data_IF_481318937130
#
_entry.id   IF_481318937130
#
_cell.length_a   1.000
_cell.length_b   1.000
_cell.length_c   1.000
_cell.angle_alpha   90.00
_cell.angle_beta   90.00
_cell.angle_gamma   90.00
#
_symmetry.space_group_name_H-M   'P 1'
#
loop_
_entity.id
_entity.type
_entity.pdbx_description
1 polymer ?
#
# COMPACT_ATOMS: atom_id res chain seq x y z
N UNK A 1 1.94 -3.58 -22.44
CA UNK A 1 1.09 -2.14 -22.89
C UNK A 1 1.08 -2.17 -21.27
N UNK A 2 1.69 -1.54 -20.70
CA UNK A 2 1.84 -0.59 -19.37
C UNK A 2 1.09 0.25 -19.31
N UNK A 3 -0.67 -0.87 -18.23
CA UNK A 3 -1.05 0.37 -17.81
C UNK A 3 -0.36 1.08 -16.31
N UNK A 4 -0.68 2.38 -16.96
CA UNK A 4 -0.52 3.66 -16.47
C UNK A 4 -1.88 3.86 -15.95
N UNK A 5 -2.06 3.76 -14.55
CA UNK A 5 -2.72 4.54 -13.85
C UNK A 5 -3.12 5.86 -13.89
N UNK A 6 -3.98 6.55 -14.42
CA UNK A 6 -4.14 7.83 -14.98
C UNK A 6 -3.68 8.89 -13.90
N UNK A 7 -2.33 8.68 -13.19
CA UNK A 7 -1.45 9.10 -12.38
C UNK A 7 -1.55 11.08 -13.25
N UNK A 8 -1.94 11.06 -13.92
CA UNK A 8 -2.02 12.57 -14.46
C UNK A 8 -3.53 13.24 -14.20
N UNK A 9 -4.40 12.87 -13.84
CA UNK A 9 -5.35 13.46 -13.38
C UNK A 9 -5.32 13.84 -11.56
N UNK A 10 -4.86 12.48 -11.12
CA UNK A 10 -4.71 12.77 -9.47
C UNK A 10 -3.46 13.35 -9.59
N UNK A 11 -2.06 13.73 -10.30
CA UNK A 11 -1.34 14.20 -10.17
C UNK A 11 -1.82 15.64 -9.85
N UNK A 12 -2.81 16.49 -11.30
CA UNK A 12 -3.12 17.43 -11.12
C UNK A 12 -4.28 18.15 -10.02
N UNK A 13 -5.06 16.87 -9.39
CA UNK A 13 -5.67 17.45 -8.53
C UNK A 13 -4.92 17.41 -7.12
N UNK A 14 -4.02 16.33 -6.68
CA UNK A 14 -2.98 16.73 -5.93
C UNK A 14 -2.82 17.83 -6.13
N UNK A 15 -1.75 18.43 -7.20
CA UNK A 15 -0.59 19.87 -6.97
C UNK A 15 -2.08 20.75 -6.88
N UNK A 16 -3.32 20.98 -7.54
CA UNK A 16 -3.97 21.84 -6.51
C UNK A 16 -4.69 22.14 -5.57
N UNK A 17 -4.55 20.64 -5.05
CA UNK A 17 -5.04 21.05 -3.67
C UNK A 17 -3.95 21.09 -2.88
N UNK A 18 -2.71 21.05 -2.85
CA UNK A 18 -1.26 21.60 -2.74
C UNK A 18 -1.02 22.61 -3.02
N UNK A 19 -1.72 23.38 -4.11
CA UNK A 19 -1.24 24.63 -3.72
C UNK A 19 -2.31 25.53 -3.31
N UNK A 20 -3.70 25.19 -3.17
CA UNK A 20 -4.73 25.53 -1.74
C UNK A 20 -4.40 25.74 -0.40
N UNK A 21 -3.22 24.82 -0.03
CA UNK A 21 -3.00 24.80 1.08
C UNK A 21 -1.54 25.09 1.57
N UNK A 22 -1.09 25.16 0.52
CA UNK A 22 0.09 25.80 0.77
C UNK A 22 0.60 27.12 0.67
N UNK A 23 0.96 27.73 2.56
CA UNK A 23 1.37 28.86 1.94
C UNK A 23 2.67 29.82 0.94
N UNK A 24 1.79 31.06 0.16
CA UNK A 24 2.99 31.18 -1.29
C UNK A 24 4.26 31.81 -1.20
N UNK A 25 4.72 30.47 -0.23
CA UNK A 25 6.25 30.03 0.23
C UNK A 25 6.91 29.02 0.10
N UNK A 26 5.95 27.84 -0.28
CA UNK A 26 6.82 26.09 -0.52
C UNK A 26 7.28 26.54 -1.85
N UNK A 27 8.71 26.77 -1.82
CA UNK A 27 9.45 26.99 -2.98
C UNK A 27 9.29 26.35 -4.22
N UNK A 28 9.50 26.36 -5.51
CA UNK A 28 9.25 25.64 -7.02
C UNK A 28 10.27 24.46 -6.52
N UNK A 29 11.13 24.30 -5.30
CA UNK A 29 12.19 23.05 -5.00
C UNK A 29 11.11 21.94 -4.18
N UNK A 30 10.57 22.75 -3.50
CA UNK A 30 9.51 21.47 -2.40
C UNK A 30 8.26 20.84 -3.27
N UNK A 31 8.15 21.76 -4.23
CA UNK A 31 7.23 20.85 -4.90
C UNK A 31 7.55 19.87 -6.15
N UNK A 32 9.16 20.28 -6.70
CA UNK A 32 9.75 19.24 -7.23
C UNK A 32 10.15 18.43 -6.99
N UNK A 33 10.62 18.24 -5.43
CA UNK A 33 10.70 16.55 -4.69
C UNK A 33 9.78 16.33 -4.34
N UNK A 34 8.52 17.42 -3.92
CA UNK A 34 7.22 15.81 -3.64
C UNK A 34 7.06 15.09 -4.83
N UNK A 35 7.02 15.93 -6.45
CA UNK A 35 6.70 14.93 -7.47
C UNK A 35 7.58 14.02 -7.74
N UNK A 36 8.98 14.07 -7.46
CA UNK A 36 10.05 12.96 -7.85
C UNK A 36 9.79 12.10 -6.26
N UNK A 37 9.55 11.93 -5.31
CA UNK A 37 9.20 11.03 -4.20
C UNK A 37 7.80 10.54 -4.60
N UNK A 38 6.93 11.23 -5.42
CA UNK A 38 5.61 10.84 -5.69
C UNK A 38 5.72 9.73 -7.03
N UNK A 39 6.43 10.23 -8.15
CA UNK A 39 6.90 9.77 -9.25
C UNK A 39 7.45 7.99 -9.27
N UNK A 40 8.39 8.22 -7.81
CA UNK A 40 9.11 6.87 -7.20
C UNK A 40 8.60 5.98 -6.55
N UNK A 41 7.46 6.42 -5.64
CA UNK A 41 6.96 5.83 -4.37
C UNK A 41 5.19 5.36 -4.88
N UNK A 42 4.92 6.62 -5.50
CA UNK A 42 3.05 6.63 -5.46
C UNK A 42 2.75 5.22 -5.73
N UNK A 43 3.09 4.71 -6.79
CA UNK A 43 2.94 3.60 -6.92
C UNK A 43 2.63 2.27 -5.88
N UNK A 44 3.57 2.05 -5.55
CA UNK A 44 4.21 1.30 -4.40
C UNK A 44 3.50 1.45 -2.71
N UNK A 45 3.15 2.57 -2.93
CA UNK A 45 1.84 3.36 -1.70
C UNK A 45 0.87 2.69 -1.97
N UNK A 46 0.44 2.95 -3.25
CA UNK A 46 -1.10 2.52 -3.58
C UNK A 46 -1.47 1.16 -3.45
N UNK A 47 -0.37 0.54 -4.51
CA UNK A 47 -0.64 -0.77 -3.89
C UNK A 47 -0.83 -1.31 -2.78
N UNK A 48 0.24 -1.16 -1.62
CA UNK A 48 0.26 -1.46 -0.39
C UNK A 48 -1.56 -0.89 0.66
N UNK A 49 -1.83 0.43 0.17
CA UNK A 49 -2.90 0.94 0.49
C UNK A 49 -4.22 -0.10 -0.39
N UNK A 50 -4.13 -0.30 -1.22
CA UNK A 50 -5.03 -0.90 -2.05
C UNK A 50 -5.09 -2.16 -1.36
N UNK A 51 -4.32 -3.46 -1.30
CA UNK A 51 -4.37 -4.67 -0.63
C UNK A 51 -4.80 -4.47 0.52
N UNK A 52 -4.45 -3.22 1.50
CA UNK A 52 -4.95 -3.59 2.78
C UNK A 52 -6.68 -2.80 3.05
N UNK A 53 -6.92 -1.89 1.89
CA UNK A 53 -8.40 -1.67 1.97
C UNK A 53 -9.61 -2.05 1.10
N UNK A 54 -9.15 -3.12 -0.06
CA UNK A 54 -9.68 -3.54 -1.15
C UNK A 54 -11.07 -2.64 -1.40
N UNK A 55 -10.69 -1.20 -1.65
CA UNK A 55 -11.49 -0.11 -2.19
C UNK A 55 -10.48 0.85 -2.95
N UNK A 56 -10.27 0.77 -4.26
CA UNK A 56 -9.78 1.84 -5.04
C UNK A 56 -10.01 3.30 -4.71
N UNK A 57 -10.96 3.53 -4.16
CA UNK A 57 -11.55 5.14 -3.97
C UNK A 57 -10.72 5.43 -2.77
N UNK A 58 -11.07 4.69 -1.73
CA UNK A 58 -9.85 4.29 -0.07
C UNK A 58 -8.51 4.53 -0.24
N UNK A 59 -8.14 3.83 -1.54
CA UNK A 59 -6.49 3.72 -1.08
C UNK A 59 -6.27 4.80 -2.00
N UNK A 60 -6.61 5.44 -3.08
CA UNK A 60 -6.62 7.09 -3.57
C UNK A 60 -6.04 7.87 -2.83
N UNK A 61 -7.79 7.98 -1.53
CA UNK A 61 -7.88 8.93 -0.34
C UNK A 61 -6.74 8.62 0.51
N UNK A 62 -5.89 7.83 0.57
CA UNK A 62 -4.88 7.13 1.62
C UNK A 62 -3.38 7.73 1.04
N UNK A 63 -3.25 7.61 0.27
CA UNK A 63 -2.58 7.68 -1.02
C UNK A 63 -2.38 9.20 -0.91
N UNK A 64 -3.76 10.19 -0.79
CA UNK A 64 -2.98 11.56 -1.24
C UNK A 64 -3.03 11.92 0.44
N UNK A 65 -3.72 11.08 1.14
CA UNK A 65 -3.02 11.80 2.81
C UNK A 65 -1.96 11.48 3.43
N UNK A 66 -1.07 10.76 2.64
CA UNK A 66 0.12 10.51 2.79
C UNK A 66 1.14 11.32 2.64
N UNK A 67 0.77 11.52 1.18
CA UNK A 67 1.71 13.03 0.44
C UNK A 67 1.41 13.82 1.23
N UNK A 68 -0.17 14.26 1.47
CA UNK A 68 -0.35 15.50 2.19
C UNK A 68 0.49 15.32 3.54
N UNK A 69 0.65 14.60 4.28
CA UNK A 69 1.10 14.08 5.75
C UNK A 69 2.71 14.57 5.24
N UNK A 70 3.44 13.69 4.44
CA UNK A 70 4.98 14.16 4.04
C UNK A 70 4.80 15.92 4.36
N UNK A 71 4.40 16.74 3.49
CA UNK A 71 4.04 17.99 3.24
C UNK A 71 4.12 18.77 4.11
N UNK A 72 3.19 18.35 5.25
CA UNK A 72 2.88 19.04 6.66
C UNK A 72 4.06 18.67 7.97
N UNK A 73 4.75 17.44 7.83
CA UNK A 73 5.53 17.18 8.62
C UNK A 73 6.87 17.40 8.34
N UNK A 74 7.06 17.80 6.99
CA UNK A 74 8.30 17.93 6.39
C UNK A 74 9.77 17.05 6.97
N UNK A 75 9.36 15.65 6.82
CA UNK A 75 10.29 14.74 7.46
C UNK A 75 11.62 15.09 6.68
N UNK A 76 12.81 14.99 7.22
CA UNK A 76 13.70 14.56 6.79
C UNK A 76 14.75 13.43 6.59
N UNK A 77 14.34 12.87 5.48
CA UNK A 77 14.81 11.48 4.30
C UNK A 77 15.68 12.06 4.03
N UNK A 78 16.59 11.59 4.50
CA UNK A 78 18.42 11.55 4.08
C UNK A 78 18.31 10.86 2.68
N UNK A 79 17.65 9.43 2.44
CA UNK A 79 17.92 8.21 2.02
C UNK A 79 16.97 8.09 1.17
N UNK A 80 16.94 6.89 0.07
CA UNK A 80 15.56 6.22 -0.37
C UNK A 80 15.70 5.39 0.55
N UNK A 81 16.21 4.67 1.19
CA UNK A 81 16.41 3.60 2.02
C UNK A 81 15.08 4.06 3.38
N UNK A 82 15.40 5.40 3.75
CA UNK A 82 14.20 6.42 4.69
C UNK A 82 12.99 6.66 4.26
N UNK A 83 12.54 6.86 2.71
CA UNK A 83 11.79 7.17 1.87
C UNK A 83 11.15 5.71 1.82
N UNK A 84 11.42 4.69 1.50
CA UNK A 84 11.22 3.28 1.35
C UNK A 84 10.42 2.98 2.79
N UNK A 85 10.69 3.47 4.15
CA UNK A 85 10.62 2.92 5.30
C UNK A 85 9.77 3.79 5.80
N UNK A 86 9.15 5.12 5.12
CA UNK A 86 8.70 6.14 5.76
C UNK A 86 7.12 5.75 5.10
N UNK A 87 7.19 6.13 3.93
CA UNK A 87 6.11 6.36 3.39
C UNK A 87 5.02 5.00 3.78
N UNK A 88 5.51 3.73 3.52
CA UNK A 88 4.31 2.90 3.78
C UNK A 88 3.70 2.86 5.10
N UNK A 89 4.51 3.32 5.97
CA UNK A 89 4.47 3.36 7.21
C UNK A 89 3.12 4.40 7.46
N UNK A 90 3.52 5.31 7.14
CA UNK A 90 2.29 5.97 7.23
C UNK A 90 1.35 5.52 6.33
N UNK A 91 1.10 5.59 5.05
CA UNK A 91 0.06 4.65 4.40
C UNK A 91 -0.33 4.01 5.24
N UNK A 92 0.17 2.49 5.68
CA UNK A 92 -0.75 1.60 6.32
C UNK A 92 -1.41 1.80 8.03
N UNK A 93 -0.66 3.09 8.31
CA UNK A 93 -1.48 3.62 9.43
C UNK A 93 -2.55 4.35 9.46
N UNK A 94 -2.58 5.09 8.39
CA UNK A 94 -3.99 5.60 7.61
C UNK A 94 -4.92 4.74 6.92
N UNK A 95 -4.47 3.81 6.38
CA UNK A 95 -5.46 2.63 5.80
C UNK A 95 -6.31 1.99 7.72
N UNK A 96 -4.95 1.34 8.02
CA UNK A 96 -5.80 1.20 9.49
C UNK A 96 -6.62 2.31 10.26
N UNK A 97 -6.47 3.42 10.48
CA UNK A 97 -7.03 4.24 10.70
C UNK A 97 -8.44 4.46 10.29
N UNK A 98 -8.54 4.71 8.84
CA UNK A 98 -10.04 4.10 8.02
C UNK A 98 -10.51 3.26 8.37
N UNK A 99 -10.36 1.96 8.17
CA UNK A 99 -10.43 0.76 8.60
C UNK A 99 -11.40 0.79 9.77
N UNK A 100 -10.59 1.47 10.69
CA UNK A 100 -11.50 1.28 12.46
C UNK A 100 -12.12 2.21 12.23
N UNK A 101 -12.40 3.31 11.39
CA UNK A 101 -13.40 4.50 11.59
C UNK A 101 -14.97 3.61 11.59
N UNK A 102 -15.96 4.61 12.63
CA UNK A 102 -17.47 3.78 12.56
C UNK A 102 -18.20 4.01 10.94
N UNK A 103 -17.44 4.76 10.65
CA UNK A 103 -18.01 5.26 8.70
C UNK A 103 -17.94 3.40 8.20
N UNK A 104 -16.62 3.26 7.69
CA UNK A 104 -15.86 2.17 7.25
C UNK A 104 -16.95 0.36 7.63
N UNK A 105 -17.05 0.73 9.27
CA UNK A 105 -17.84 -0.60 9.32
C UNK A 105 -19.37 -0.55 8.98
N UNK A 106 -19.95 0.19 8.35
CA UNK A 106 -21.19 0.49 7.67
C UNK A 106 -21.56 -0.14 6.29
N UNK A 107 -19.84 0.23 5.69
CA UNK A 107 -19.85 0.22 4.06
C UNK A 107 -19.12 -0.97 3.34
N UNK A 108 -19.32 -2.24 3.80
CA UNK A 108 -19.15 -3.55 3.30
C UNK A 108 -19.42 -4.18 2.20
N UNK A 109 -19.68 -3.47 1.24
CA UNK A 109 -19.74 -3.82 -0.24
C UNK A 109 -18.40 -3.76 -0.63
N UNK A 110 -18.05 -5.43 -0.64
CA UNK A 110 -16.65 -5.63 -1.51
C UNK A 110 -16.63 -4.76 -3.19
N UNK A 111 -16.38 -3.86 -3.48
CA UNK A 111 -16.24 -3.41 -4.93
C UNK A 111 -15.32 -4.45 -5.71
N UNK A 112 -15.71 -4.75 -6.85
CA UNK A 112 -14.91 -5.63 -7.59
C UNK A 112 -13.58 -5.63 -8.11
N UNK A 113 -12.91 -6.82 -8.22
CA UNK A 113 -11.76 -6.59 -8.38
C UNK A 113 -11.11 -5.81 -9.08
N UNK A 114 -9.96 -4.46 -8.88
CA UNK A 114 -8.95 -4.20 -9.52
C UNK A 114 -8.34 -5.35 -10.18
N UNK A 115 -7.85 -4.86 -11.31
CA UNK A 115 -6.92 -6.23 -12.69
C UNK A 115 -5.86 -5.47 -11.80
N UNK A 116 -5.28 -5.96 -11.69
CA UNK A 116 -3.28 -5.55 -11.18
C UNK A 116 -3.03 -6.01 -12.18
N UNK A 117 -3.01 -5.15 -13.46
CA UNK A 117 -2.69 -5.16 -14.55
C UNK A 117 -0.85 -5.64 -14.91
N UNK A 118 -0.28 -5.91 -13.67
CA UNK A 118 1.18 -6.05 -13.95
C UNK A 118 1.20 -8.11 -12.94
N UNK A 119 0.09 -8.40 -13.30
CA UNK A 119 0.07 -10.02 -12.38
C UNK A 119 -0.26 -10.88 -13.75
N UNK A 120 0.93 -11.57 -13.93
CA UNK A 120 0.68 -12.61 -15.28
C UNK A 120 -0.74 -13.31 -14.29
N UNK A 121 -1.66 -13.48 -15.55
CA UNK A 121 -2.56 -14.03 -15.41
C UNK A 121 -2.92 -15.50 -15.11
N UNK A 122 -1.84 -16.08 -15.28
CA UNK A 122 -1.65 -17.49 -14.54
C UNK A 122 -1.48 -17.32 -12.64
N UNK A 123 -1.27 -16.40 -12.42
CA UNK A 123 -1.05 -16.05 -10.81
C UNK A 123 -2.29 -15.70 -9.91
N UNK A 124 -3.36 -15.16 -11.05
CA UNK A 124 -4.49 -14.21 -10.80
C UNK A 124 -5.22 -14.83 -9.39
N UNK A 125 -5.17 -16.27 -9.39
CA UNK A 125 -5.96 -17.11 -7.92
C UNK A 125 -4.59 -17.33 -7.23
N UNK A 126 -3.62 -17.04 -7.23
CA UNK A 126 -2.88 -16.61 -5.57
C UNK A 126 -3.15 -15.39 -5.23
N UNK A 127 -3.66 -14.26 -6.09
CA UNK A 127 -4.13 -13.28 -5.31
C UNK A 127 -4.95 -13.14 -4.56
N UNK A 128 -5.73 -13.81 -5.20
CA UNK A 128 -7.56 -13.96 -4.51
C UNK A 128 -6.92 -14.74 -3.08
N UNK A 129 -6.53 -15.93 -2.92
CA UNK A 129 -6.21 -16.55 -1.91
C UNK A 129 -5.57 -15.79 -1.20
N UNK A 130 -4.51 -14.83 -1.36
CA UNK A 130 -3.79 -13.71 -0.43
C UNK A 130 -5.09 -12.77 -0.26
N UNK A 131 -5.74 -12.43 -0.87
CA UNK A 131 -6.80 -11.61 -0.53
C UNK A 131 -7.76 -12.70 0.30
N UNK A 132 -8.18 -13.46 0.24
CA UNK A 132 -8.77 -14.20 1.36
C UNK A 132 -8.21 -14.43 2.71
N UNK A 133 -7.02 -14.14 2.91
CA UNK A 133 -6.46 -14.29 4.34
C UNK A 133 -6.33 -13.14 5.55
N UNK A 134 -6.63 -13.42 6.79
CA UNK A 134 -6.89 -12.12 7.15
C UNK A 134 -5.81 -11.25 7.49
N UNK A 135 -6.35 -9.99 7.92
CA UNK A 135 -5.26 -8.89 6.89
C UNK A 135 -3.92 -8.92 7.90
N UNK A 136 -3.82 -9.22 9.24
CA UNK A 136 -2.73 -9.95 10.35
C UNK A 136 -1.92 -10.53 9.44
N UNK A 137 -1.96 -11.68 8.63
CA UNK A 137 -1.09 -12.69 7.85
C UNK A 137 -1.13 -11.76 6.00
N UNK A 138 -2.24 -11.07 5.75
CA UNK A 138 -2.09 -10.64 4.30
C UNK A 138 -0.90 -9.34 4.13
N UNK A 139 -1.14 -8.50 5.10
CA UNK A 139 -0.05 -7.27 5.14
C UNK A 139 1.49 -7.84 5.12
N UNK A 140 2.18 -8.71 6.06
CA UNK A 140 2.91 -9.37 6.21
C UNK A 140 3.79 -10.08 5.08
N UNK A 141 2.74 -10.75 4.27
CA UNK A 141 2.58 -11.72 2.72
C UNK A 141 2.77 -10.53 1.90
N UNK A 142 1.95 -9.94 1.54
CA UNK A 142 2.22 -8.98 0.74
C UNK A 142 3.11 -7.72 0.33
N UNK A 143 3.32 -7.49 1.50
CA UNK A 143 5.18 -6.58 1.96
C UNK A 143 6.24 -7.72 1.51
N UNK A 144 6.53 -8.44 2.24
CA UNK A 144 7.31 -9.38 1.64
C UNK A 144 7.44 -9.98 0.49
N UNK A 145 6.69 -10.24 -0.57
CA UNK A 145 6.44 -10.87 -2.01
C UNK A 145 6.49 -10.30 -2.44
N UNK A 146 5.52 -9.50 -2.68
CA UNK A 146 5.29 -8.58 -3.73
C UNK A 146 5.94 -6.78 -3.77
N UNK A 147 6.45 -6.30 -2.61
CA UNK A 147 7.19 -5.31 -2.42
C UNK A 147 8.30 -5.23 -2.15
N UNK A 148 8.99 -6.80 -1.85
CA UNK A 148 9.91 -7.13 -1.76
C UNK A 148 10.73 -6.80 -0.37
N UNK A 149 10.10 -6.07 1.03
CA UNK A 149 10.43 -5.95 2.08
C UNK A 149 11.25 -7.12 3.01
N UNK A 150 12.46 -6.92 3.91
CA UNK A 150 12.74 -7.61 4.94
C UNK A 150 12.23 -8.16 6.07
N UNK A 151 12.31 -9.33 6.71
CA UNK A 151 11.05 -9.13 7.98
C UNK A 151 11.79 -8.32 8.78
N UNK A 152 12.86 -7.45 8.89
CA UNK A 152 13.47 -6.45 9.81
C UNK A 152 12.19 -5.07 8.84
N UNK A 153 12.62 -5.07 7.94
CA UNK A 153 11.50 -3.59 7.26
C UNK A 153 10.26 -3.46 7.65
N UNK A 154 9.56 -4.80 7.25
CA UNK A 154 8.15 -4.79 7.69
C UNK A 154 7.90 -4.99 9.26
N UNK A 155 8.92 -5.27 10.12
CA UNK A 155 8.90 -5.29 11.71
C UNK A 155 8.46 -3.75 11.58
N UNK A 156 9.56 -2.56 11.18
CA UNK A 156 9.73 -1.37 11.56
C UNK A 156 7.98 -0.35 10.89
N UNK A 157 7.98 -0.92 9.32
CA UNK A 157 6.74 -0.55 8.81
C UNK A 157 5.45 -0.82 9.78
N UNK A 158 5.36 -1.83 10.50
CA UNK A 158 3.92 -2.21 10.81
C UNK A 158 4.04 -2.10 12.39
N UNK A 159 5.45 -1.83 13.09
CA UNK A 159 5.55 -1.88 14.52
C UNK A 159 5.54 -2.76 15.21
N UNK A 160 6.05 -3.90 15.05
CA UNK A 160 6.42 -4.93 15.54
C UNK A 160 7.58 -5.54 15.90
N UNK A 161 7.36 -6.37 16.35
CA UNK A 161 9.06 -7.38 16.85
C UNK A 161 9.09 -8.30 15.33
N UNK A 162 10.34 -8.19 14.79
CA UNK A 162 10.97 -8.85 13.86
C UNK A 162 10.37 -10.72 13.69
N UNK A 163 10.85 -11.14 15.08
CA UNK A 163 9.92 -12.49 15.46
C UNK A 163 8.53 -13.11 15.38
N UNK A 164 7.71 -11.66 15.39
CA UNK A 164 6.07 -11.95 15.21
C UNK A 164 6.39 -12.10 13.46
N UNK A 165 6.80 -10.67 12.95
CA UNK A 165 6.70 -10.63 11.56
C UNK A 165 7.11 -12.15 10.72
N UNK A 166 8.15 -12.60 11.31
CA UNK A 166 8.67 -14.31 10.68
C UNK A 166 7.47 -15.24 11.28
N UNK A 167 6.64 -14.93 12.73
CA UNK A 167 5.97 -16.11 12.82
C UNK A 167 4.29 -15.92 11.95
N UNK A 168 4.08 -14.70 11.62
CA UNK A 168 2.80 -14.38 10.80
C UNK A 168 3.10 -14.74 8.92
N UNK A 169 4.66 -14.46 8.55
CA UNK A 169 4.53 -15.07 7.41
C UNK A 169 4.45 -16.49 7.18
N UNK A 170 5.48 -17.02 8.09
CA UNK A 170 5.53 -18.27 8.24
C UNK A 170 3.63 -19.23 8.24
N UNK A 171 2.74 -18.72 9.37
CA UNK A 171 1.44 -19.34 9.58
C UNK A 171 0.45 -18.57 8.22
N UNK A 172 0.77 -17.20 7.53
CA UNK A 172 0.14 -17.34 6.35
C UNK A 172 0.42 -17.53 5.12
N UNK A 173 1.96 -18.37 4.98
CA UNK A 173 2.22 -19.23 4.05
C UNK A 173 1.33 -20.76 3.72
N UNK A 174 1.12 -21.16 5.71
CA UNK A 174 0.53 -22.46 5.62
C UNK A 174 -0.32 -22.24 5.23
N UNK A 175 -1.36 -20.83 5.75
CA UNK A 175 -3.14 -20.74 4.63
C UNK A 175 -3.03 -20.62 3.86
N UNK A 176 -2.22 -19.77 2.88
CA UNK A 176 -2.23 -20.16 1.90
C UNK A 176 -1.92 -21.52 0.70
N UNK A 177 -1.04 -22.24 1.65
CA UNK A 177 -0.55 -23.49 0.89
C UNK A 177 -2.13 -24.44 1.23
N UNK A 178 -2.79 -24.36 2.33
CA UNK A 178 -3.72 -25.06 2.43
C UNK A 178 -4.96 -24.54 1.45
N UNK A 179 -5.07 -23.41 1.71
CA UNK A 179 -6.40 -23.26 0.49
C UNK A 179 -5.77 -23.11 -0.82
N UNK A 180 -4.98 -22.91 -1.57
CA UNK A 180 -4.60 -23.25 -2.64
C UNK A 180 -4.41 -25.00 -3.11
N UNK A 181 -3.81 -25.86 -2.35
CA UNK A 181 -4.37 -27.01 -2.38
C UNK A 181 -6.01 -27.49 -2.23
N UNK A 182 -6.87 -26.79 -1.27
CA UNK A 182 -8.10 -27.20 -1.77
C UNK A 182 -9.34 -26.50 -2.98
N UNK A 183 -8.38 -25.55 -3.12
CA UNK A 183 -8.69 -24.45 -4.65
C UNK A 183 -8.52 -24.92 -6.01
N UNK A 184 -7.14 -26.26 -6.02
CA UNK A 184 -6.55 -26.48 -7.07
C UNK A 184 -5.82 -27.45 -6.68
N UNK A 185 -6.43 -29.09 -7.34
CA UNK A 185 -6.03 -30.38 -7.14
C UNK A 185 -4.37 -30.43 -7.82
N UNK A 186 -3.42 -30.00 -7.45
CA UNK A 186 -2.37 -29.90 -8.17
C UNK A 186 -1.73 -31.65 -7.85
N UNK A 187 -2.15 -32.63 -8.56
CA UNK A 187 -1.72 -33.55 -8.86
C UNK A 187 -0.52 -33.51 -8.87
N UNK A 188 0.67 -34.52 -7.57
CA UNK A 188 2.00 -34.85 -8.05
C UNK A 188 2.36 -35.63 -9.38
#
# INVERSE_FOLDING_TARGET
MTLTIPISRFRRLLFAVLQAIAPARASAAAHAQLSQLYDRWGTAVFRADYAYLHNKSDAEDVLQDTFLQYMRTSPELESPAHEKAWLPRVAINLSKNKLNSAWFKRTDTLEESYPCADLDSNLAFVWDAVRALPSKYREPIHLFYHEGYSTAEIARILGQKESTMRSLLHRGRSMLKETLKEAYDFDE
#
